data_IF_078264829934
#
_entry.id   IF_078264829934
#
_cell.length_a   1.000
_cell.length_b   1.000
_cell.length_c   1.000
_cell.angle_alpha   90.00
_cell.angle_beta   90.00
_cell.angle_gamma   90.00
#
_symmetry.space_group_name_H-M   'P 1'
#
loop_
_entity.id
_entity.type
_entity.pdbx_description
1 polymer ?
#
# COMPACT_ATOMS: atom_id res chain seq x y z
N UNK A 1 12.34 -0.73 15.59
CA UNK A 1 12.22 0.57 15.91
C UNK A 1 12.04 1.62 14.80
N UNK A 2 10.63 2.21 15.00
CA UNK A 2 10.29 2.88 13.54
C UNK A 2 10.77 4.38 14.07
N UNK A 3 11.68 4.72 12.57
CA UNK A 3 12.16 6.03 13.03
C UNK A 3 11.58 7.11 12.26
N UNK A 4 10.81 6.42 11.19
CA UNK A 4 9.88 7.88 10.41
C UNK A 4 8.50 6.91 10.10
N UNK A 5 7.47 7.68 11.13
CA UNK A 5 5.84 6.92 11.45
C UNK A 5 5.20 7.86 10.13
N UNK A 6 5.35 8.49 9.18
CA UNK A 6 4.80 9.25 8.36
C UNK A 6 3.83 8.37 7.67
N UNK A 7 4.49 7.28 6.45
CA UNK A 7 3.46 6.41 5.83
C UNK A 7 2.24 5.50 6.83
N UNK A 8 2.89 5.27 8.10
CA UNK A 8 1.05 4.77 9.15
C UNK A 8 0.41 6.22 9.72
N UNK A 9 1.12 7.21 9.60
CA UNK A 9 -0.09 8.35 9.80
C UNK A 9 -0.94 8.56 8.13
N UNK A 10 -0.29 8.38 7.28
CA UNK A 10 -1.04 8.63 6.11
C UNK A 10 -2.42 7.56 5.69
N UNK A 11 -2.14 6.51 6.02
CA UNK A 11 -3.23 5.16 5.87
C UNK A 11 -4.40 5.73 7.50
N UNK A 12 -4.27 6.21 8.29
CA UNK A 12 -5.32 6.24 9.37
C UNK A 12 -6.33 6.75 9.07
N UNK A 13 -6.49 7.62 8.20
CA UNK A 13 -8.27 8.14 8.01
C UNK A 13 -8.66 6.99 7.25
N UNK A 14 -7.93 6.56 6.17
CA UNK A 14 -9.07 5.29 5.28
C UNK A 14 -9.27 4.37 6.11
N UNK A 15 -8.30 4.09 7.10
CA UNK A 15 -8.61 2.94 8.19
C UNK A 15 -9.88 3.43 8.96
N UNK A 16 -9.86 4.87 9.84
CA UNK A 16 -11.05 5.45 10.37
C UNK A 16 -12.32 5.61 9.92
N UNK A 17 -12.00 5.56 8.16
CA UNK A 17 -13.54 5.91 7.86
C UNK A 17 -14.16 4.40 7.49
N UNK A 18 -13.18 3.37 6.98
CA UNK A 18 -13.72 1.94 7.06
C UNK A 18 -14.09 1.27 7.95
N UNK A 19 -13.77 1.67 9.59
CA UNK A 19 -14.06 1.44 10.70
C UNK A 19 -15.50 2.28 11.25
N UNK A 20 -15.44 3.43 10.93
CA UNK A 20 -17.24 4.25 10.79
C UNK A 20 -17.97 3.32 10.34
N UNK A 21 -17.61 3.33 9.19
CA UNK A 21 -18.50 2.53 8.24
C UNK A 21 -18.81 1.12 8.77
N UNK A 22 -18.67 0.46 9.89
CA UNK A 22 -18.29 -1.06 10.58
C UNK A 22 -17.54 -2.02 9.79
N UNK A 23 -16.98 -1.61 8.79
CA UNK A 23 -15.74 -2.87 8.36
C UNK A 23 -15.34 -3.28 9.20
N UNK A 24 -14.64 -4.92 9.40
CA UNK A 24 -13.45 -5.17 9.80
C UNK A 24 -12.43 -4.79 8.43
N UNK A 25 -11.33 -4.93 8.85
CA UNK A 25 -9.94 -3.94 8.26
C UNK A 25 -9.14 -5.52 8.28
N UNK A 26 -8.58 -5.82 7.01
CA UNK A 26 -7.31 -6.36 7.13
C UNK A 26 -5.89 -5.92 6.42
N UNK A 27 -5.20 -5.59 6.94
CA UNK A 27 -3.74 -4.81 6.55
C UNK A 27 -3.24 -5.80 5.76
N UNK A 28 -2.68 -5.41 4.52
CA UNK A 28 -1.37 -6.17 3.75
C UNK A 28 -0.64 -4.81 4.00
N UNK A 29 0.71 -5.21 4.00
CA UNK A 29 1.79 -4.64 3.65
C UNK A 29 3.29 -5.37 3.76
N UNK A 30 4.23 -4.30 3.58
CA UNK A 30 5.91 -4.75 3.22
C UNK A 30 6.43 -4.36 4.04
N UNK A 31 7.78 -4.52 4.28
CA UNK A 31 8.94 -3.68 4.90
C UNK A 31 9.93 -4.86 4.46
N UNK A 32 11.04 -4.17 3.69
CA UNK A 32 12.18 -4.55 3.09
C UNK A 32 12.03 -5.35 2.17
N UNK A 33 13.22 -6.02 1.84
CA UNK A 33 13.19 -6.87 0.66
C UNK A 33 13.94 -8.37 0.77
N UNK A 34 12.82 -9.29 1.80
CA UNK A 34 13.13 -10.33 2.29
C UNK A 34 13.37 -11.63 0.96
N UNK A 35 13.25 -11.53 -0.25
CA UNK A 35 13.30 -12.35 -1.25
C UNK A 35 12.37 -13.75 -1.05
N UNK A 36 11.27 -13.20 -0.60
CA UNK A 36 10.57 -14.72 0.03
C UNK A 36 11.09 -15.88 1.59
N UNK A 37 11.36 -14.51 2.10
CA UNK A 37 12.18 -15.77 3.05
C UNK A 37 12.09 -14.64 4.36
N UNK A 38 11.41 -15.55 5.17
CA UNK A 38 10.56 -15.17 5.97
C UNK A 38 11.77 -14.44 7.23
N UNK A 39 12.18 -13.88 7.81
CA UNK A 39 13.14 -13.07 8.37
C UNK A 39 12.94 -11.93 9.45
N UNK A 40 13.15 -12.13 10.91
CA UNK A 40 12.56 -11.47 12.11
C UNK A 40 13.05 -10.10 12.05
N UNK A 41 13.89 -9.91 11.67
CA UNK A 41 14.23 -8.45 11.53
C UNK A 41 13.17 -7.52 10.54
N UNK A 42 12.58 -8.43 9.70
CA UNK A 42 11.55 -7.31 8.69
C UNK A 42 10.29 -8.19 8.92
N UNK A 43 9.96 -8.59 10.39
CA UNK A 43 8.31 -8.75 10.73
C UNK A 43 7.59 -6.99 11.01
N UNK A 44 6.37 -7.29 10.41
CA UNK A 44 5.72 -5.80 10.76
C UNK A 44 4.71 -5.52 12.09
N UNK A 45 5.68 -6.55 13.16
CA UNK A 45 5.14 -6.32 14.50
C UNK A 45 5.37 -5.05 15.36
N UNK A 46 6.44 -4.56 14.91
CA UNK A 46 6.50 -2.29 14.96
C UNK A 46 5.55 -1.80 14.45
N UNK A 47 5.14 -2.01 13.35
CA UNK A 47 4.00 -1.62 12.71
C UNK A 47 2.79 -1.59 13.30
N UNK A 48 2.51 -3.08 13.50
CA UNK A 48 1.35 -3.03 14.18
C UNK A 48 0.96 -2.62 15.67
N UNK A 49 2.12 -2.87 16.21
CA UNK A 49 2.18 -1.49 17.66
C UNK A 49 1.86 -0.42 17.63
N UNK A 50 2.68 0.28 16.35
CA UNK A 50 2.17 1.83 16.30
C UNK A 50 1.05 2.11 16.03
N UNK A 51 0.57 1.16 14.57
CA UNK A 51 -0.77 1.67 14.70
C UNK A 51 -2.08 1.43 15.09
N UNK A 52 -1.82 0.13 16.55
CA UNK A 52 -2.73 -0.49 17.99
C UNK A 52 -2.67 1.19 18.72
N UNK A 53 -1.23 2.30 18.71
CA UNK A 53 -1.18 3.40 19.70
C UNK A 53 -2.07 4.41 18.93
N UNK A 54 -2.05 4.36 17.72
CA UNK A 54 -2.33 5.71 16.99
C UNK A 54 -4.18 5.52 16.92
N UNK A 55 -4.68 4.51 16.72
CA UNK A 55 -5.65 3.98 16.27
C UNK A 55 -6.58 4.11 17.76
N UNK A 56 -6.12 3.76 18.51
CA UNK A 56 -6.57 3.85 19.84
C UNK A 56 -7.84 2.45 19.71
N UNK A 57 -7.32 1.44 19.00
CA UNK A 57 -7.83 0.43 18.30
C UNK A 57 -7.32 -1.08 18.96
N UNK A 58 -7.73 -2.33 19.00
CA UNK A 58 -7.24 -3.10 19.12
C UNK A 58 -6.80 -3.84 17.89
N UNK A 59 -5.14 -4.37 17.47
CA UNK A 59 -4.76 -4.15 16.42
C UNK A 59 -3.86 -5.87 16.57
N UNK A 60 -4.57 -6.76 15.80
CA UNK A 60 -3.62 -7.79 15.90
C UNK A 60 -2.84 -8.44 14.46
N UNK A 61 -1.47 -9.03 15.21
CA UNK A 61 -1.01 -9.04 13.59
C UNK A 61 -1.00 -10.70 14.11
N UNK A 62 -1.45 -11.24 12.13
CA UNK A 62 -1.36 -12.66 12.33
C UNK A 62 0.05 -13.45 11.53
N UNK A 63 0.88 -14.02 12.20
CA UNK A 63 1.88 -14.84 12.01
C UNK A 63 1.68 -16.38 11.33
N UNK A 64 0.41 -16.35 11.33
CA UNK A 64 0.32 -17.89 10.77
C UNK A 64 0.56 -17.54 8.97
N UNK A 65 0.90 -18.68 8.50
CA UNK A 65 1.23 -19.20 7.38
C UNK A 65 0.30 -18.68 6.28
N UNK A 66 0.36 -17.24 5.75
CA UNK A 66 -0.75 -16.46 4.74
C UNK A 66 -0.91 -17.73 3.74
N UNK A 67 -0.71 -18.71 3.01
CA UNK A 67 -0.93 -19.44 2.35
C UNK A 67 -1.91 -20.72 3.35
N UNK A 68 -2.15 -20.56 4.58
CA UNK A 68 -2.87 -21.81 5.16
C UNK A 68 -3.77 -20.86 5.78
N UNK A 69 -4.16 -19.71 6.16
CA UNK A 69 -4.93 -18.71 6.73
C UNK A 69 -6.12 -18.90 6.20
N UNK A 70 -7.35 -19.11 7.00
CA UNK A 70 -8.85 -18.85 6.06
C UNK A 70 -9.50 -17.67 7.02
N UNK A 71 -10.84 -17.25 6.09
CA UNK A 71 -11.69 -16.08 6.85
C UNK A 71 -11.66 -16.36 8.47
N UNK A 72 -12.15 -17.46 9.04
CA UNK A 72 -12.07 -17.75 10.20
C UNK A 72 -11.07 -17.82 11.43
N UNK A 73 -9.46 -17.85 10.70
CA UNK A 73 -8.26 -17.45 11.40
C UNK A 73 -8.13 -15.36 11.47
N UNK A 74 -9.31 -14.86 11.02
CA UNK A 74 -8.64 -13.48 11.03
C UNK A 74 -9.33 -12.93 11.82
N UNK A 75 -10.48 -13.10 12.35
CA UNK A 75 -11.08 -12.26 13.52
C UNK A 75 -11.77 -13.11 15.04
N UNK A 76 -11.38 -13.05 16.19
CA UNK A 76 -11.46 -13.95 17.06
C UNK A 76 -13.07 -13.59 17.42
N UNK A 77 -13.31 -13.04 17.76
CA UNK A 77 -14.31 -12.36 18.15
C UNK A 77 -15.07 -11.16 17.71
N UNK A 78 -16.51 -10.69 18.22
CA UNK A 78 -16.99 -9.59 17.41
C UNK A 78 -16.28 -8.18 17.37
N UNK A 79 -15.47 -8.07 18.16
CA UNK A 79 -15.10 -7.06 19.26
C UNK A 79 -13.41 -6.12 18.40
N UNK A 80 -13.34 -7.50 18.01
CA UNK A 80 -12.14 -7.40 16.42
C UNK A 80 -12.10 -6.78 15.56
N UNK A 81 -11.78 -5.72 15.17
CA UNK A 81 -12.22 -5.14 14.07
C UNK A 81 -10.54 -5.11 12.62
N UNK A 82 -9.48 -4.75 13.44
CA UNK A 82 -8.66 -4.94 12.53
C UNK A 82 -7.79 -5.72 13.07
N UNK A 83 -7.10 -6.21 11.51
CA UNK A 83 -6.37 -7.53 11.60
C UNK A 83 -4.96 -7.39 10.50
N UNK A 84 -3.53 -7.34 10.78
CA UNK A 84 -2.80 -6.98 10.19
C UNK A 84 -2.32 -8.27 9.83
N UNK A 85 -1.86 -8.50 8.42
CA UNK A 85 -0.87 -10.17 8.12
C UNK A 85 0.25 -9.42 8.26
N UNK A 86 1.53 -10.23 8.37
CA UNK A 86 2.73 -10.53 8.60
C UNK A 86 2.82 -10.28 6.75
N UNK A 87 4.12 -9.79 7.15
CA UNK A 87 4.94 -9.21 5.87
C UNK A 87 4.82 -9.72 4.97
N UNK A 88 4.10 -9.53 3.86
CA UNK A 88 3.90 -10.20 2.49
C UNK A 88 4.61 -10.41 1.46
N UNK A 89 6.03 -9.96 1.86
CA UNK A 89 7.15 -10.30 0.94
C UNK A 89 8.03 -11.08 1.43
N UNK A 90 7.67 -12.11 2.45
CA UNK A 90 7.96 -13.37 2.51
C UNK A 90 7.70 -14.53 2.13
N UNK A 91 6.88 -14.09 1.17
CA UNK A 91 6.54 -15.39 -0.02
C UNK A 91 6.74 -14.93 -1.08
N UNK A 92 7.54 -15.35 -2.21
CA UNK A 92 7.82 -15.09 -3.26
C UNK A 92 6.71 -14.83 -4.61
N UNK A 93 5.12 -15.44 -4.18
CA UNK A 93 4.52 -15.25 -5.23
C UNK A 93 3.72 -13.61 -4.79
N UNK A 94 4.41 -13.21 -3.77
CA UNK A 94 3.76 -11.83 -3.79
C UNK A 94 4.62 -10.77 -4.73
N UNK A 95 6.11 -11.26 -5.45
CA UNK A 95 6.48 -10.35 -6.34
C UNK A 95 6.55 -10.98 -7.88
N UNK A 96 6.00 -12.22 -7.41
CA UNK A 96 5.97 -13.06 -9.08
C UNK A 96 4.73 -12.56 -9.69
N UNK A 97 3.44 -11.85 -9.07
CA UNK A 97 2.62 -11.39 -9.08
C UNK A 97 1.47 -13.15 -9.25
N UNK A 98 1.60 -14.12 -8.54
CA UNK A 98 0.80 -15.44 -8.43
C UNK A 98 -0.33 -14.83 -8.67
N UNK A 99 -1.39 -15.68 -9.41
CA UNK A 99 -2.43 -15.81 -9.41
C UNK A 99 -3.27 -16.74 -8.36
N UNK A 100 -2.96 -17.61 -7.73
CA UNK A 100 -3.00 -18.27 -6.80
C UNK A 100 -3.12 -18.13 -5.32
N UNK A 101 -1.91 -17.30 -5.26
CA UNK A 101 -1.65 -16.66 -3.81
C UNK A 101 -2.51 -15.70 -4.09
N UNK A 102 -3.26 -14.45 -5.13
CA UNK A 102 -3.48 -13.36 -5.11
C UNK A 102 -5.23 -14.04 -5.12
N UNK A 103 -5.42 -14.48 -5.86
CA UNK A 103 -6.82 -15.47 -5.39
C UNK A 103 -7.11 -15.67 -3.97
N UNK A 104 -6.47 -16.53 -3.36
CA UNK A 104 -5.81 -16.64 -1.71
C UNK A 104 -6.05 -15.43 -0.85
N UNK A 105 -5.54 -14.19 -1.09
CA UNK A 105 -5.49 -12.99 -0.81
C UNK A 105 -6.79 -12.81 -1.15
N UNK A 106 -7.42 -12.70 -1.74
CA UNK A 106 -8.78 -12.23 -2.37
C UNK A 106 -9.82 -13.15 -1.82
N UNK A 107 -10.35 -14.15 -0.88
CA UNK A 107 -11.03 -15.08 -0.51
C UNK A 107 -11.33 -14.86 0.80
N UNK A 108 -10.25 -13.76 1.48
CA UNK A 108 -10.22 -13.37 3.04
C UNK A 108 -11.11 -12.17 3.15
N UNK A 109 -11.35 -11.43 1.91
CA UNK A 109 -12.14 -10.20 2.21
C UNK A 109 -13.46 -9.83 1.18
N UNK A 110 -14.49 -9.07 1.45
CA UNK A 110 -15.09 -8.95 0.84
C UNK A 110 -14.97 -8.01 -0.65
N UNK A 111 -13.70 -7.22 -0.28
CA UNK A 111 -13.73 -5.99 -0.70
C UNK A 111 -11.85 -5.55 -1.23
N UNK A 112 -11.11 -4.86 -2.07
CA UNK A 112 -9.58 -4.48 -1.61
C UNK A 112 -9.69 -2.81 -2.04
N UNK A 113 -9.13 -2.19 -1.29
CA UNK A 113 -8.85 -0.95 -0.86
C UNK A 113 -7.53 -0.89 -1.38
N UNK A 114 -6.68 0.28 -2.00
CA UNK A 114 -5.35 0.51 -2.47
C UNK A 114 -4.86 1.71 -2.01
N UNK A 115 -4.30 1.94 -0.89
CA UNK A 115 -3.76 3.04 -0.39
C UNK A 115 -2.63 3.55 -0.30
N UNK A 116 -1.47 2.28 -1.17
CA UNK A 116 0.01 2.15 -1.33
C UNK A 116 0.11 2.78 -2.11
N UNK A 117 -0.14 4.45 -2.55
CA UNK A 117 0.09 5.38 -4.60
C UNK A 117 2.01 4.90 -4.88
N UNK A 118 2.58 4.77 -3.74
CA UNK A 118 4.33 4.36 -3.95
C UNK A 118 4.34 3.30 -4.50
N UNK A 119 3.43 1.98 -4.31
CA UNK A 119 3.40 0.57 -4.74
C UNK A 119 2.85 0.32 -6.04
N UNK A 120 1.52 1.23 -6.35
CA UNK A 120 0.53 1.18 -7.38
C UNK A 120 0.99 1.02 -8.64
N UNK A 121 2.99 1.02 -9.26
CA UNK A 121 3.32 0.81 -10.10
C UNK A 121 4.21 -0.39 -10.39
N UNK A 122 4.07 -1.36 -9.50
CA UNK A 122 3.97 -2.80 -9.35
C UNK A 122 3.14 -3.87 -9.51
N UNK A 123 3.95 -4.60 -10.73
CA UNK A 123 3.28 -5.91 -10.93
C UNK A 123 2.88 -7.06 -9.58
N UNK A 124 2.36 -6.67 -8.46
CA UNK A 124 2.36 -7.83 -7.47
C UNK A 124 1.42 -8.04 -7.28
N UNK A 125 1.07 -9.59 -6.90
CA UNK A 125 0.04 -10.30 -6.47
C UNK A 125 -1.07 -9.32 -5.25
N UNK A 126 -0.54 -8.57 -4.65
CA UNK A 126 -1.39 -7.98 -3.49
C UNK A 126 -1.79 -6.66 -4.45
N UNK A 127 -1.66 -6.13 -5.52
CA UNK A 127 -1.56 -4.78 -5.67
C UNK A 127 -2.26 -4.91 -7.07
N UNK A 128 -1.80 -5.93 -7.95
CA UNK A 128 -2.32 -5.74 -9.39
C UNK A 128 -3.16 -6.86 -9.73
N UNK A 129 -2.40 -8.24 -9.13
CA UNK A 129 -3.65 -9.55 -9.76
C UNK A 129 -5.15 -9.99 -8.77
N UNK A 130 -4.67 -9.47 -7.26
CA UNK A 130 -5.78 -9.05 -6.78
C UNK A 130 -7.07 -8.88 -7.29
N UNK A 131 -6.95 -7.59 -7.67
CA UNK A 131 -7.66 -6.92 -8.17
C UNK A 131 -9.01 -7.46 -9.53
N UNK A 132 -8.10 -8.63 -9.95
CA UNK A 132 -9.16 -9.37 -10.77
C UNK A 132 -10.15 -10.15 -9.70
N UNK A 133 -9.88 -10.25 -8.77
CA UNK A 133 -10.93 -11.43 -7.68
C UNK A 133 -11.74 -10.60 -6.80
N UNK A 134 -11.48 -8.94 -6.27
CA UNK A 134 -12.39 -8.51 -5.57
C UNK A 134 -12.90 -6.83 -6.04
N UNK A 135 -14.04 -6.59 -5.89
CA UNK A 135 -14.48 -5.02 -6.22
C UNK A 135 -12.90 -4.25 -5.58
N UNK A 136 -12.60 -3.74 -6.34
CA UNK A 136 -11.49 -2.61 -6.25
C UNK A 136 -11.51 -1.45 -5.88
N UNK A 137 -10.92 -0.57 -4.75
CA UNK A 137 -11.38 0.78 -4.58
C UNK A 137 -10.07 1.60 -4.32
N UNK A 138 -9.90 3.21 -4.54
CA UNK A 138 -9.02 3.70 -3.75
C UNK A 138 -9.21 4.15 -2.97
N UNK A 139 -8.15 4.10 -1.45
CA UNK A 139 -8.45 4.71 -0.26
C UNK A 139 -8.02 5.97 -0.49
N UNK A 140 -8.54 6.73 0.70
CA UNK A 140 -8.29 8.23 0.86
C UNK A 140 -6.36 8.95 0.37
N UNK A 141 -5.95 7.94 0.75
CA UNK A 141 -4.61 8.68 0.41
C UNK A 141 -4.19 8.33 -0.64
N UNK A 142 -4.63 7.43 -1.24
CA UNK A 142 -4.57 6.91 -2.77
C UNK A 142 -5.23 8.24 -3.84
N UNK A 143 -6.14 8.55 -3.67
CA UNK A 143 -6.76 9.54 -4.01
C UNK A 143 -6.49 10.72 -4.04
N UNK A 144 -5.99 11.37 -2.92
CA UNK A 144 -5.57 12.71 -2.73
C UNK A 144 -3.98 12.72 -3.23
N UNK A 145 -2.94 11.74 -3.51
CA UNK A 145 -2.09 11.96 -4.76
C UNK A 145 -2.26 11.53 -6.39
N UNK A 146 -3.36 10.98 -6.60
CA UNK A 146 -4.43 11.14 -8.04
C UNK A 146 -4.64 12.16 -7.61
N UNK A 147 -5.37 12.83 -7.07
CA UNK A 147 -5.73 14.73 -7.14
C UNK A 147 -4.88 15.68 -7.18
N UNK A 148 -3.59 15.51 -6.55
CA UNK A 148 -2.61 16.35 -6.68
C UNK A 148 -1.90 15.99 -8.24
N UNK A 149 -1.72 14.86 -8.51
CA UNK A 149 -1.13 14.53 -10.25
C UNK A 149 -2.25 15.18 -11.44
N UNK A 150 -3.40 14.86 -10.76
CA UNK A 150 -4.68 15.38 -12.17
C UNK A 150 -4.31 16.81 -12.35
N UNK A 151 -4.47 17.79 -10.86
CA UNK A 151 -4.22 18.98 -11.06
C UNK A 151 -2.59 19.78 -11.61
N UNK A 152 -1.72 18.93 -11.50
CA UNK A 152 -0.39 19.48 -12.13
C UNK A 152 -0.36 19.04 -13.11
N UNK A 153 -0.83 18.05 -14.04
CA UNK A 153 -1.00 17.25 -15.15
C UNK A 153 -2.25 18.26 -16.03
N UNK A 154 -3.77 18.45 -15.91
CA UNK A 154 -4.83 18.70 -16.67
C UNK A 154 -5.17 20.57 -15.91
N UNK A 155 -4.48 20.63 -14.89
CA UNK A 155 -5.40 21.69 -14.70
C UNK A 155 -4.11 23.09 -14.23
N UNK A 156 -3.53 23.26 -15.71
CA UNK A 156 -1.80 23.87 -15.03
C UNK A 156 -2.16 25.61 -14.63
N UNK A 157 -1.65 25.33 -13.28
CA UNK A 157 -1.74 27.06 -13.92
C UNK A 157 -0.48 27.61 -14.18
N UNK A 158 0.09 28.51 -15.29
CA UNK A 158 1.06 28.79 -15.67
C UNK A 158 1.22 30.22 -14.67
N UNK A 159 2.48 30.91 -14.74
CA UNK A 159 4.20 29.95 -14.91
C UNK A 159 4.50 28.58 -14.00
N UNK A 160 4.49 27.59 -14.39
CA UNK A 160 4.84 25.91 -13.97
C UNK A 160 6.53 25.87 -13.75
N UNK A 161 6.79 25.36 -13.08
CA UNK A 161 8.22 24.90 -13.13
C UNK A 161 8.83 23.70 -12.72
N UNK A 162 9.15 22.49 -13.04
CA UNK A 162 9.64 21.17 -12.60
C UNK A 162 10.90 20.81 -12.32
N UNK A 163 10.86 20.18 -11.14
CA UNK A 163 12.27 20.06 -10.80
C UNK A 163 12.56 18.69 -10.75
N UNK A 164 13.30 18.48 -11.48
CA UNK A 164 13.83 16.64 -11.35
C UNK A 164 15.12 16.36 -10.59
N UNK A 165 14.77 15.87 -10.14
CA UNK A 165 16.64 14.81 -8.88
C UNK A 165 16.34 13.58 -9.16
N UNK A 166 17.72 13.09 -8.72
CA UNK A 166 18.30 11.51 -8.67
C UNK A 166 19.62 10.98 -8.99
N UNK A 167 20.44 10.07 -8.91
CA UNK A 167 21.39 9.45 -9.20
C UNK A 167 21.51 8.94 -10.58
N UNK A 168 20.59 8.73 -11.50
CA UNK A 168 20.22 7.96 -12.78
C UNK A 168 19.30 8.96 -13.61
N UNK A 169 19.68 9.93 -14.18
CA UNK A 169 18.83 10.56 -15.25
C UNK A 169 18.22 9.87 -16.76
N UNK A 170 19.15 8.62 -16.84
CA UNK A 170 18.82 7.68 -17.76
C UNK A 170 17.57 7.39 -17.71
N UNK A 171 16.95 7.29 -16.42
CA UNK A 171 16.25 6.24 -16.34
C UNK A 171 14.85 6.98 -16.28
N UNK A 172 15.08 8.78 -16.13
CA UNK A 172 13.90 10.19 -15.62
C UNK A 172 13.67 10.43 -17.72
N UNK A 173 14.40 9.95 -18.61
CA UNK A 173 14.73 10.58 -19.88
C UNK A 173 13.12 10.52 -20.42
N UNK A 174 12.17 9.78 -20.60
CA UNK A 174 10.74 9.36 -20.78
C UNK A 174 9.85 10.30 -20.17
N UNK A 175 10.25 10.24 -18.42
CA UNK A 175 9.30 11.77 -17.90
C UNK A 175 9.71 12.70 -18.16
N UNK A 176 11.31 13.53 -18.81
CA UNK A 176 11.58 14.52 -19.03
C UNK A 176 11.04 14.72 -20.42
N UNK A 177 10.93 14.07 -20.88
CA UNK A 177 10.72 13.89 -23.02
C UNK A 177 8.60 14.30 -22.65
N UNK A 178 8.21 13.83 -21.51
CA UNK A 178 6.47 14.06 -21.45
C UNK A 178 6.19 15.25 -20.92
N UNK A 179 7.16 15.89 -19.80
CA UNK A 179 7.20 16.63 -19.23
C UNK A 179 7.54 18.53 -20.04
N UNK A 180 8.42 18.21 -20.94
CA UNK A 180 8.80 19.44 -21.60
C UNK A 180 7.51 20.09 -22.15
N UNK A 181 6.82 19.79 -23.14
CA UNK A 181 5.65 20.20 -23.68
C UNK A 181 4.44 20.51 -22.42
N UNK A 182 4.67 20.48 -21.17
CA UNK A 182 3.45 21.21 -20.13
C UNK A 182 3.93 22.01 -19.29
N UNK A 183 5.82 22.30 -19.37
CA UNK A 183 6.05 22.76 -17.80
C UNK A 183 6.92 24.09 -18.38
N UNK A 184 6.54 25.19 -18.20
CA UNK A 184 7.29 26.69 -18.74
C UNK A 184 8.95 26.55 -18.57
N UNK A 185 9.33 25.82 -17.12
CA UNK A 185 10.63 25.34 -16.73
C UNK A 185 10.81 23.86 -16.36
N UNK A 186 11.85 23.39 -16.83
CA UNK A 186 12.25 22.28 -16.03
C UNK A 186 13.90 22.41 -15.38
N UNK A 187 14.04 22.35 -14.39
CA UNK A 187 15.50 21.84 -13.67
C UNK A 187 15.75 20.65 -13.63
N UNK A 188 16.83 20.30 -13.70
CA UNK A 188 17.71 18.65 -13.23
C UNK A 188 18.80 19.33 -12.53
N UNK A 189 18.89 18.54 -11.49
CA UNK A 189 19.54 18.67 -10.37
C UNK A 189 19.83 16.51 -9.72
#
# INVERSE_FOLDING_TARGET
KITDPTRIDKIIPTISFLLKNNAKVIILSHIGRPKGKITSNLSLKPVCENLKNKLNESVRLITKNLKEINSSDLFNNHDEKIVMLENIRFYEEEEENNPTFAKHLASLADIYVNDAFSCSHRTHASIFEITKFLPSYAGLQLNLEIDALTKITSEIKKPITCIIGGSKISTKINIIKNLIPIFDNIIIV
#
